data_IF_745007082218
#
_entry.id   IF_745007082218
#
_cell.length_a   1.000
_cell.length_b   1.000
_cell.length_c   1.000
_cell.angle_alpha   90.00
_cell.angle_beta   90.00
_cell.angle_gamma   90.00
#
_symmetry.space_group_name_H-M   'P 1'
#
loop_
_entity.id
_entity.type
_entity.pdbx_description
1 polymer ?
#
# COMPACT_ATOMS: atom_id res chain seq x y z
N UNK A 1 -66.62 -17.28 16.14
CA UNK A 1 -65.36 -17.48 17.29
C UNK A 1 -64.27 -17.21 16.28
N UNK A 2 -63.37 -15.94 17.02
CA UNK A 2 -62.18 -15.77 15.94
C UNK A 2 -61.22 -16.26 15.85
N UNK A 3 -60.37 -16.82 15.20
CA UNK A 3 -59.87 -17.88 15.32
C UNK A 3 -58.30 -16.90 15.62
N UNK A 4 -58.43 -17.19 16.63
CA UNK A 4 -56.80 -16.35 17.51
C UNK A 4 -55.76 -17.49 17.69
N UNK A 5 -55.97 -18.01 16.96
CA UNK A 5 -55.10 -19.37 16.98
C UNK A 5 -54.13 -18.88 15.66
N UNK A 6 -54.58 -18.88 14.26
CA UNK A 6 -54.37 -17.93 12.86
C UNK A 6 -53.77 -16.66 13.44
N UNK A 7 -54.02 -15.94 13.53
CA UNK A 7 -53.60 -14.40 14.41
C UNK A 7 -52.29 -14.44 15.02
N UNK A 8 -52.19 -15.37 16.03
CA UNK A 8 -51.16 -15.59 16.52
C UNK A 8 -49.65 -16.57 15.66
N UNK A 9 -50.11 -17.42 15.14
CA UNK A 9 -49.32 -18.11 14.00
C UNK A 9 -48.73 -17.28 13.16
N UNK A 10 -49.67 -16.54 12.87
CA UNK A 10 -49.28 -15.67 11.90
C UNK A 10 -48.28 -14.23 12.48
N UNK A 11 -48.69 -13.80 13.66
CA UNK A 11 -47.86 -12.64 14.43
C UNK A 11 -46.18 -13.29 14.52
N UNK A 12 -45.76 -14.80 14.87
CA UNK A 12 -44.86 -15.34 15.19
C UNK A 12 -44.11 -15.48 13.70
N UNK A 13 -44.64 -15.62 12.72
CA UNK A 13 -44.37 -15.67 11.53
C UNK A 13 -43.44 -14.81 11.18
N UNK A 14 -44.03 -13.49 10.77
CA UNK A 14 -43.86 -12.25 11.09
C UNK A 14 -42.65 -11.87 11.33
N UNK A 15 -42.60 -12.20 13.03
CA UNK A 15 -41.66 -11.71 14.39
C UNK A 15 -40.32 -12.36 13.65
N UNK A 16 -40.30 -13.80 13.88
CA UNK A 16 -39.53 -14.83 13.34
C UNK A 16 -38.42 -14.21 11.71
N UNK A 17 -39.29 -13.38 10.72
CA UNK A 17 -39.27 -13.25 9.25
C UNK A 17 -38.30 -11.67 9.78
N UNK A 18 -38.67 -10.80 10.26
CA UNK A 18 -37.91 -9.43 10.62
C UNK A 18 -36.96 -9.83 11.43
N UNK A 19 -36.66 -10.78 12.45
CA UNK A 19 -35.58 -10.87 12.80
C UNK A 19 -34.28 -11.68 11.96
N UNK A 20 -34.90 -12.42 11.14
CA UNK A 20 -34.12 -12.99 10.25
C UNK A 20 -34.03 -11.90 9.12
N UNK A 21 -34.52 -11.17 8.51
CA UNK A 21 -34.27 -9.95 7.74
C UNK A 21 -32.91 -8.87 8.76
N UNK A 22 -33.30 -9.20 10.25
CA UNK A 22 -32.16 -7.60 10.77
C UNK A 22 -31.21 -8.71 10.41
N UNK A 23 -30.98 -9.38 11.06
CA UNK A 23 -29.89 -10.50 11.13
C UNK A 23 -29.00 -10.59 9.83
N UNK A 24 -29.91 -10.93 8.73
CA UNK A 24 -28.68 -10.74 7.44
C UNK A 24 -28.32 -9.25 7.11
N UNK A 25 -29.26 -8.41 7.06
CA UNK A 25 -28.40 -6.93 7.63
C UNK A 25 -27.36 -6.55 8.08
N UNK A 26 -27.09 -7.20 9.32
CA UNK A 26 -26.59 -6.46 10.63
C UNK A 26 -25.03 -7.52 9.92
N UNK A 27 -25.52 -8.92 9.66
CA UNK A 27 -24.10 -9.57 9.05
C UNK A 27 -23.37 -9.74 7.53
N UNK A 28 -24.32 -8.89 7.00
CA UNK A 28 -23.82 -7.60 5.94
C UNK A 28 -22.64 -6.37 6.28
N UNK A 29 -23.79 -5.74 7.26
CA UNK A 29 -23.13 -4.78 7.50
C UNK A 29 -21.78 -5.06 8.13
N UNK A 30 -20.93 -6.20 8.79
CA UNK A 30 -20.06 -6.53 9.47
C UNK A 30 -19.28 -7.09 8.47
N UNK A 31 -19.45 -7.14 7.35
CA UNK A 31 -19.08 -8.05 6.17
C UNK A 31 -18.29 -6.94 5.03
N UNK A 32 -18.92 -5.72 5.31
CA UNK A 32 -18.50 -4.65 4.69
C UNK A 32 -17.46 -3.94 5.77
N UNK A 33 -17.85 -3.45 6.20
CA UNK A 33 -16.73 -2.63 7.40
C UNK A 33 -15.51 -3.88 7.41
N UNK A 34 -15.44 -5.20 7.42
CA UNK A 34 -14.52 -5.87 7.25
C UNK A 34 -13.56 -5.75 6.36
N UNK A 35 -13.97 -5.24 5.26
CA UNK A 35 -13.61 -5.36 3.66
C UNK A 35 -13.36 -4.07 3.68
N UNK A 36 -13.75 -3.05 4.36
CA UNK A 36 -13.41 -1.19 4.40
C UNK A 36 -11.64 -1.36 5.40
N UNK A 37 -12.20 -1.92 5.98
CA UNK A 37 -10.87 -2.37 7.54
C UNK A 37 -9.43 -3.12 7.23
N UNK A 38 -9.72 -3.85 5.79
CA UNK A 38 -9.00 -4.73 5.33
C UNK A 38 -8.19 -3.84 4.20
N UNK A 39 -9.58 -3.00 3.58
CA UNK A 39 -8.47 -2.09 2.87
C UNK A 39 -7.49 -1.04 2.99
N UNK A 40 -7.96 -0.21 3.76
CA UNK A 40 -7.42 0.94 4.41
C UNK A 40 -5.91 0.28 4.84
N UNK A 41 -5.97 -0.71 6.16
CA UNK A 41 -4.66 -1.33 6.65
C UNK A 41 -3.70 -1.94 5.57
N UNK A 42 -4.70 -2.23 4.09
CA UNK A 42 -2.96 -2.44 2.92
C UNK A 42 -3.08 -1.37 2.11
N UNK A 43 -3.63 -0.45 2.34
CA UNK A 43 -3.12 1.00 1.77
C UNK A 43 -2.41 1.56 2.75
N UNK A 44 -3.01 1.61 3.76
CA UNK A 44 -1.14 2.42 4.97
C UNK A 44 -0.09 1.31 4.63
N UNK A 45 -0.08 0.21 4.76
CA UNK A 45 0.78 -1.03 4.52
C UNK A 45 1.42 -0.13 3.29
N UNK A 46 0.95 -0.61 2.05
CA UNK A 46 1.76 -0.19 0.78
C UNK A 46 2.36 1.34 0.46
N UNK A 47 1.82 2.10 1.19
CA UNK A 47 3.00 3.79 1.60
C UNK A 47 3.68 3.51 2.42
N UNK A 48 3.49 2.83 3.46
CA UNK A 48 4.59 2.82 4.02
C UNK A 48 5.40 1.85 3.68
N UNK A 49 5.40 0.71 2.45
CA UNK A 49 6.37 -0.11 2.22
C UNK A 49 7.05 1.13 1.35
N UNK A 50 6.19 1.65 -0.11
CA UNK A 50 6.88 3.22 -0.83
C UNK A 50 7.64 3.60 -0.35
N UNK A 51 7.48 4.48 0.99
CA UNK A 51 8.31 5.02 1.94
C UNK A 51 9.82 4.35 1.85
N UNK A 52 9.79 3.32 2.82
CA UNK A 52 10.79 2.46 2.85
C UNK A 52 11.58 2.61 2.29
N UNK A 53 11.06 2.27 0.70
CA UNK A 53 12.03 1.61 -0.31
C UNK A 53 12.28 3.54 -0.80
N UNK A 54 11.30 4.52 -1.18
CA UNK A 54 12.19 6.05 -0.91
C UNK A 54 12.96 5.93 -0.38
N UNK A 55 13.26 6.01 1.19
CA UNK A 55 14.32 6.04 1.84
C UNK A 55 15.78 5.07 2.01
N UNK A 56 15.59 4.06 1.11
CA UNK A 56 16.91 3.18 0.62
C UNK A 56 17.17 3.83 -0.58
N UNK A 57 16.08 4.47 -1.68
CA UNK A 57 16.95 4.85 -2.95
C UNK A 57 17.45 6.38 -2.04
N UNK A 58 17.23 7.28 -1.45
CA UNK A 58 17.89 8.23 -1.13
C UNK A 58 18.97 8.01 -0.34
N UNK A 59 18.53 7.28 0.54
CA UNK A 59 20.40 6.61 1.13
C UNK A 59 21.60 6.09 -0.06
N UNK A 60 20.64 5.50 -0.99
CA UNK A 60 22.07 4.77 -2.03
C UNK A 60 22.33 6.10 -3.17
N UNK A 61 21.17 6.77 -2.84
CA UNK A 61 21.25 7.73 -4.21
C UNK A 61 22.45 8.80 -3.40
N UNK A 62 22.47 9.53 -2.26
CA UNK A 62 23.35 10.05 -0.95
C UNK A 62 24.67 8.95 -1.80
N UNK A 63 25.03 8.04 -1.25
CA UNK A 63 25.93 6.92 -1.63
C UNK A 63 26.89 7.37 -2.90
N UNK A 64 25.64 7.29 -3.76
CA UNK A 64 26.22 7.69 -5.25
C UNK A 64 26.89 8.57 -5.65
N UNK A 65 26.24 10.02 -4.72
CA UNK A 65 27.16 11.39 -5.21
C UNK A 65 27.97 11.53 -4.51
N UNK A 66 27.90 11.01 -3.11
CA UNK A 66 28.90 11.15 -1.87
C UNK A 66 30.59 11.20 -2.37
N UNK A 67 31.31 12.19 -2.58
CA UNK A 67 32.70 12.24 -2.69
C UNK A 67 32.90 12.73 -4.19
N UNK A 68 32.26 12.43 -4.80
CA UNK A 68 32.39 13.55 -6.18
C UNK A 68 32.61 14.84 -6.72
N UNK A 69 33.77 14.42 -7.07
CA UNK A 69 33.74 16.12 -7.62
C UNK A 69 33.34 17.17 -8.64
N UNK A 70 32.67 16.12 -8.97
CA UNK A 70 31.69 16.43 -10.41
C UNK A 70 30.48 16.19 -10.65
N UNK A 71 29.06 16.43 -10.71
CA UNK A 71 28.16 15.84 -10.94
C UNK A 71 27.85 14.56 -12.00
N UNK A 72 27.14 13.84 -11.66
CA UNK A 72 26.91 12.44 -12.43
C UNK A 72 26.42 12.91 -13.25
N UNK A 73 26.14 12.55 -14.81
CA UNK A 73 26.26 12.52 -16.06
C UNK A 73 24.57 12.24 -15.94
N UNK A 74 23.60 12.63 -16.91
CA UNK A 74 22.23 12.21 -17.10
C UNK A 74 22.38 10.29 -17.29
N UNK A 75 23.52 9.74 -18.19
CA UNK A 75 23.60 8.27 -18.06
C UNK A 75 23.70 7.84 -16.68
N UNK A 76 24.52 8.67 -16.39
CA UNK A 76 24.73 7.64 -15.20
C UNK A 76 23.87 7.70 -14.12
N UNK A 77 22.97 8.82 -13.86
CA UNK A 77 22.11 8.29 -13.16
C UNK A 77 20.78 7.97 -13.61
N UNK A 78 20.38 7.71 -15.27
CA UNK A 78 19.68 6.63 -15.56
C UNK A 78 20.08 4.94 -14.81
N UNK A 79 21.38 5.03 -15.09
CA UNK A 79 21.95 3.99 -15.32
C UNK A 79 21.75 3.47 -13.77
N UNK A 80 21.80 4.50 -12.70
CA UNK A 80 22.05 4.48 -11.17
C UNK A 80 20.24 4.11 -10.71
N UNK A 81 19.70 4.67 -11.33
CA UNK A 81 18.12 4.15 -11.31
C UNK A 81 17.61 2.53 -11.61
N UNK A 82 18.13 2.35 -13.06
CA UNK A 82 17.78 0.85 -13.36
C UNK A 82 19.04 -0.02 -12.35
N UNK A 83 19.74 0.19 -11.33
CA UNK A 83 20.82 -0.83 -10.98
C UNK A 83 19.85 -1.46 -10.22
N UNK A 84 20.05 -3.11 -10.56
CA UNK A 84 19.81 -3.97 -9.74
C UNK A 84 19.56 -3.73 -8.16
N UNK A 85 20.77 -3.61 -7.64
CA UNK A 85 21.40 -3.13 -6.36
C UNK A 85 20.35 -2.25 -5.57
N UNK A 86 20.27 -1.69 -6.22
CA UNK A 86 19.59 -0.35 -5.85
C UNK A 86 17.96 -0.52 -5.52
N UNK A 87 17.19 -1.39 -6.73
CA UNK A 87 15.99 -1.87 -6.99
C UNK A 87 15.95 -3.17 -5.94
N UNK A 88 17.22 -3.92 -5.63
CA UNK A 88 17.15 -5.26 -4.53
C UNK A 88 16.86 -4.72 -3.30
N UNK A 89 18.23 -3.65 -2.58
CA UNK A 89 17.63 -2.80 -1.44
C UNK A 89 16.40 -1.98 -0.80
N UNK A 90 15.59 -1.49 -2.18
CA UNK A 90 14.45 -0.80 -1.85
C UNK A 90 13.26 -1.97 -1.71
N UNK A 91 13.23 -2.65 -2.75
CA UNK A 91 12.64 -4.11 -2.73
C UNK A 91 12.81 -4.82 -0.93
N UNK A 92 14.01 -5.40 -0.32
CA UNK A 92 14.03 -5.72 0.63
C UNK A 92 13.31 -5.00 2.10
N UNK A 93 13.61 -4.02 1.78
CA UNK A 93 13.40 -2.48 2.67
C UNK A 93 11.58 -2.75 2.78
N UNK A 94 10.71 -2.34 1.49
CA UNK A 94 9.55 -2.57 1.14
C UNK A 94 8.49 -3.69 1.76
N UNK A 95 9.42 -4.71 1.64
CA UNK A 95 9.07 -6.10 2.26
C UNK A 95 9.21 -6.25 3.87
N UNK A 96 9.95 -5.88 3.92
CA UNK A 96 10.28 -6.06 5.81
C UNK A 96 8.94 -5.23 6.33
N UNK A 97 8.87 -3.94 5.50
CA UNK A 97 7.68 -3.50 5.83
C UNK A 97 6.33 -3.30 6.36
N UNK A 98 5.95 -4.00 4.53
CA UNK A 98 4.66 -4.85 4.60
C UNK A 98 4.83 -5.66 5.29
N UNK A 99 5.67 -6.74 5.62
CA UNK A 99 5.56 -8.07 6.56
C UNK A 99 5.22 -6.78 8.19
N UNK A 100 6.15 -6.11 8.40
CA UNK A 100 5.74 -5.32 9.67
C UNK A 100 4.24 -4.96 10.19
N UNK A 101 3.67 -4.86 8.65
CA UNK A 101 2.17 -4.43 8.77
C UNK A 101 0.82 -5.33 8.42
N UNK A 102 1.81 -6.22 8.82
CA UNK A 102 0.53 -7.90 8.23
C UNK A 102 0.35 -7.51 6.77
N UNK A 103 1.11 -7.19 6.05
CA UNK A 103 0.75 -7.03 4.09
C UNK A 103 1.26 -7.92 3.86
N UNK A 104 1.17 -8.58 2.16
CA UNK A 104 1.23 -9.46 1.27
C UNK A 104 2.49 -8.88 0.82
N UNK A 105 4.11 -9.18 0.51
CA UNK A 105 4.73 -8.52 -0.07
C UNK A 105 4.27 -7.63 -1.67
N UNK A 106 5.06 -6.98 -1.82
CA UNK A 106 4.85 -6.06 -3.03
C UNK A 106 4.48 -7.37 -4.37
N UNK A 107 3.59 -6.54 -5.02
CA UNK A 107 3.51 -7.03 -6.17
C UNK A 107 4.54 -6.92 -7.69
N UNK A 108 5.29 -6.00 -7.33
CA UNK A 108 6.07 -5.09 -8.26
C UNK A 108 7.13 -3.86 -7.66
N UNK A 109 7.53 -3.89 -8.08
CA UNK A 109 8.71 -2.61 -7.49
C UNK A 109 9.55 -1.79 -8.59
N UNK A 110 9.80 -0.20 -9.23
CA UNK A 110 10.60 0.72 -9.89
C UNK A 110 10.83 1.56 -9.22
N UNK A 111 12.12 1.61 -9.89
CA UNK A 111 12.56 3.31 -9.53
C UNK A 111 13.17 3.70 -10.77
N UNK A 112 12.57 5.51 -10.84
CA UNK A 112 12.64 6.02 -12.17
C UNK A 112 13.54 7.14 -11.84
N UNK A 113 14.48 7.60 -12.29
CA UNK A 113 14.89 9.17 -12.42
C UNK A 113 14.01 10.10 -13.47
N UNK A 114 13.93 10.62 -12.87
CA UNK A 114 12.79 12.39 -13.85
C UNK A 114 13.56 13.10 -13.81
N UNK A 115 15.16 13.66 -13.68
CA UNK A 115 15.71 14.66 -13.55
C UNK A 115 15.87 15.00 -12.08
N UNK A 116 15.12 15.52 -11.68
CA UNK A 116 15.05 16.43 -10.40
C UNK A 116 14.83 15.45 -9.06
N UNK A 117 13.93 14.37 -9.54
CA UNK A 117 13.71 13.42 -8.41
C UNK A 117 13.43 12.24 -8.52
N UNK A 118 14.04 10.77 -7.83
CA UNK A 118 13.96 9.73 -8.06
C UNK A 118 12.52 9.45 -7.67
N UNK A 119 11.91 8.59 -8.47
CA UNK A 119 10.46 8.18 -8.09
C UNK A 119 10.48 6.24 -7.83
N UNK A 120 9.83 6.11 -7.13
CA UNK A 120 9.71 4.90 -6.42
C UNK A 120 8.63 4.44 -6.38
N UNK A 121 8.21 3.29 -6.86
CA UNK A 121 6.72 3.27 -7.32
C UNK A 121 6.60 1.42 -6.81
N UNK A 122 5.78 1.32 -6.01
CA UNK A 122 5.51 0.19 -5.27
C UNK A 122 3.79 0.12 -5.54
N UNK A 123 3.58 -1.68 -6.67
CA UNK A 123 2.34 -2.15 -6.17
C UNK A 123 2.43 -3.08 -5.24
N UNK A 124 1.08 -2.78 -4.10
CA UNK A 124 0.35 -3.95 -3.51
C UNK A 124 -0.80 -3.87 -2.90
N UNK A 125 -1.49 -5.35 -3.31
CA UNK A 125 -2.55 -5.65 -3.15
C UNK A 125 -3.37 -5.03 -4.72
N UNK A 126 -2.52 -4.76 -5.72
CA UNK A 126 -3.53 -4.43 -6.91
C UNK A 126 -3.30 -2.87 -6.76
N UNK A 127 -2.99 -2.34 -6.08
CA UNK A 127 -2.63 -0.45 -5.96
C UNK A 127 -1.24 -0.44 -6.13
N UNK A 128 -0.88 0.32 -6.84
CA UNK A 128 0.52 1.53 -6.76
C UNK A 128 0.51 2.27 -5.85
N UNK A 129 1.72 2.86 -5.34
CA UNK A 129 2.11 3.53 -4.62
C UNK A 129 3.38 4.71 -4.74
N UNK A 130 3.43 5.58 -4.74
CA UNK A 130 4.14 6.24 -5.59
C UNK A 130 4.82 7.47 -4.19
N UNK A 131 6.15 7.22 -4.36
CA UNK A 131 7.00 8.21 -3.82
C UNK A 131 7.77 8.88 -4.41
N UNK A 132 8.19 9.88 -4.32
CA UNK A 132 9.36 10.68 -4.74
C UNK A 132 9.99 11.44 -4.23
N UNK A 133 12.01 11.17 -3.98
CA UNK A 133 12.86 11.55 -3.85
C UNK A 133 13.34 12.58 -4.26
N UNK A 134 13.79 13.88 -3.82
CA UNK A 134 14.39 14.91 -4.10
C UNK A 134 15.42 14.81 -4.27
N UNK A 135 17.07 14.63 -5.59
CA UNK A 135 18.13 14.03 -5.12
C UNK A 135 18.90 14.92 -4.68
N UNK A 136 19.68 14.69 -3.66
CA UNK A 136 20.49 15.50 -3.05
C UNK A 136 21.89 15.75 -4.22
N UNK A 137 21.91 17.36 -4.09
CA UNK A 137 22.86 17.93 -5.31
C UNK A 137 23.92 17.54 -5.03
N UNK A 138 24.77 16.97 -6.02
CA UNK A 138 26.36 17.00 -5.87
C UNK A 138 26.79 18.20 -5.76
N UNK A 139 28.65 17.86 -5.13
CA UNK A 139 29.89 18.47 -5.24
C UNK A 139 29.33 20.55 -4.21
N UNK A 140 30.40 20.45 -3.38
CA UNK A 140 29.98 21.75 -2.88
C UNK A 140 30.50 22.84 -3.97
N UNK A 141 30.00 23.98 -3.90
CA UNK A 141 30.02 24.91 -5.57
C UNK A 141 30.96 25.72 -4.59
#
# INVERSE_FOLDING_TARGET
MKDRRGERGQALVVSVLLIGVGAVAVAGLLETQSRLLARVRLDRAGEAAAQAAGAVAADEQLAFVRGRAKPPLPDEEQAFARSVTVREHALTSAQELARANDAPPPDSMEVRDTGRELVVEVALGGRSHRVAVPKVPCCPR
#
